data_IF_140600902913
#
_entry.id   IF_140600902913
#
_cell.length_a   1.000
_cell.length_b   1.000
_cell.length_c   1.000
_cell.angle_alpha   90.00
_cell.angle_beta   90.00
_cell.angle_gamma   90.00
#
_symmetry.space_group_name_H-M   'P 1'
#
loop_
_entity.id
_entity.type
_entity.pdbx_description
1 polymer ?
#
# COMPACT_ATOMS: atom_id res chain seq x y z
N UNK A 1 39.36 28.42 54.89
CA UNK A 1 39.94 28.54 53.49
C UNK A 1 38.96 28.08 52.69
N UNK A 2 38.79 29.22 51.33
CA UNK A 2 37.57 29.34 50.71
C UNK A 2 38.30 28.34 49.15
N UNK A 3 37.44 27.94 48.38
CA UNK A 3 37.41 27.19 47.14
C UNK A 3 36.38 27.36 46.77
N UNK A 4 36.17 27.85 45.34
CA UNK A 4 35.11 28.06 44.86
C UNK A 4 34.64 27.63 44.04
N UNK A 5 33.94 26.70 43.65
CA UNK A 5 33.53 25.99 41.91
C UNK A 5 32.67 26.96 41.06
N UNK A 6 33.40 27.49 39.97
CA UNK A 6 32.49 27.51 38.80
C UNK A 6 31.97 26.62 38.49
N UNK A 7 30.44 27.18 37.87
CA UNK A 7 29.82 26.30 37.32
C UNK A 7 29.24 26.84 35.67
N UNK A 8 29.76 26.37 34.86
CA UNK A 8 30.01 26.32 33.41
C UNK A 8 28.08 26.32 32.59
N UNK A 9 27.70 27.55 32.41
CA UNK A 9 26.29 27.24 31.67
C UNK A 9 26.97 27.27 30.04
N UNK A 10 26.27 26.34 29.68
CA UNK A 10 26.61 25.62 28.02
C UNK A 10 25.50 25.64 27.72
N UNK A 11 25.09 26.46 26.95
CA UNK A 11 23.79 27.05 25.99
C UNK A 11 24.15 26.21 25.06
N UNK A 12 23.54 24.95 24.68
CA UNK A 12 23.88 24.46 23.06
C UNK A 12 21.75 25.11 22.38
N UNK A 13 22.23 26.09 21.69
CA UNK A 13 21.05 26.36 20.96
C UNK A 13 21.33 25.93 19.80
N UNK A 14 20.71 24.42 19.25
CA UNK A 14 20.45 23.84 18.52
C UNK A 14 19.11 23.95 17.67
N UNK A 15 19.13 24.58 16.68
CA UNK A 15 18.28 24.85 15.51
C UNK A 15 18.01 23.52 14.98
N UNK A 16 17.35 22.24 14.95
CA UNK A 16 17.58 21.04 14.32
C UNK A 16 16.13 21.50 13.82
N UNK A 17 16.78 21.48 11.73
CA UNK A 17 15.38 21.16 11.41
C UNK A 17 15.15 19.92 11.45
N UNK A 18 13.72 19.52 11.79
CA UNK A 18 13.55 18.00 11.66
C UNK A 18 12.85 17.86 10.13
N UNK A 19 13.96 16.87 9.45
CA UNK A 19 13.91 16.23 8.10
C UNK A 19 12.75 15.16 8.80
N UNK A 20 11.72 15.14 7.59
CA UNK A 20 10.54 14.58 7.79
C UNK A 20 10.94 12.66 8.21
N UNK A 21 10.68 12.14 9.40
CA UNK A 21 11.29 10.95 9.85
C UNK A 21 10.51 9.91 8.44
N UNK A 22 11.60 9.35 7.86
CA UNK A 22 10.81 8.23 6.74
C UNK A 22 10.68 7.02 8.17
N UNK A 23 9.36 6.98 7.56
CA UNK A 23 8.53 5.85 8.53
C UNK A 23 8.83 4.61 8.24
N UNK A 24 8.81 3.75 8.77
CA UNK A 24 9.39 2.31 8.73
C UNK A 24 8.32 1.63 7.58
N UNK A 25 7.82 2.17 6.88
CA UNK A 25 6.77 1.84 5.96
C UNK A 25 7.34 1.79 5.21
N UNK A 26 8.21 3.33 4.70
CA UNK A 26 9.16 3.86 3.57
C UNK A 26 10.22 2.13 3.43
N UNK A 27 10.76 1.69 4.59
CA UNK A 27 11.70 0.56 4.18
C UNK A 27 10.70 -0.88 4.23
N UNK A 28 9.63 -1.12 4.30
CA UNK A 28 9.12 -2.10 4.80
C UNK A 28 8.96 -2.23 2.45
N UNK A 29 8.12 -1.26 2.28
CA UNK A 29 8.43 -1.05 0.37
C UNK A 29 9.33 -1.50 0.20
N UNK A 30 10.83 -1.49 0.49
CA UNK A 30 11.94 -1.02 -0.48
C UNK A 30 12.42 -2.68 -0.31
N UNK A 31 11.69 -4.01 0.18
CA UNK A 31 11.71 -5.15 0.39
C UNK A 31 12.15 -5.47 -0.98
N UNK A 32 13.41 -5.75 -1.40
CA UNK A 32 13.49 -6.44 -2.86
C UNK A 32 13.20 -6.00 -3.78
N UNK A 33 13.74 -4.86 -3.80
CA UNK A 33 13.18 -4.08 -5.75
C UNK A 33 13.10 -5.40 -6.81
N UNK A 34 11.84 -6.08 -7.16
CA UNK A 34 11.90 -6.52 -8.15
C UNK A 34 11.91 -6.01 -9.39
N UNK A 35 13.09 -6.73 -10.44
CA UNK A 35 13.41 -5.79 -11.68
C UNK A 35 12.51 -6.44 -12.28
N UNK A 36 11.56 -7.25 -12.54
CA UNK A 36 10.17 -7.06 -12.88
C UNK A 36 8.38 -6.12 -12.48
N UNK A 37 8.97 -5.68 -11.49
CA UNK A 37 7.96 -4.49 -10.94
C UNK A 37 8.15 -3.32 -11.95
N UNK A 38 7.18 -2.97 -12.47
CA UNK A 38 6.76 -1.78 -13.56
C UNK A 38 5.32 -1.22 -12.39
N UNK A 39 5.36 -1.38 -11.66
CA UNK A 39 4.65 -0.04 -10.93
C UNK A 39 5.04 1.07 -10.41
N UNK A 40 4.11 1.88 -10.43
CA UNK A 40 4.74 3.46 -10.71
C UNK A 40 3.67 3.70 -9.31
N UNK A 41 4.96 3.98 -8.21
CA UNK A 41 3.94 4.24 -6.43
C UNK A 41 4.15 5.66 -6.76
N UNK A 42 2.87 5.93 -6.11
CA UNK A 42 2.94 7.71 -6.00
C UNK A 42 1.32 7.86 -5.15
N UNK A 43 2.03 9.57 -4.60
CA UNK A 43 0.71 10.29 -4.03
C UNK A 43 0.14 11.02 -4.99
N UNK A 44 -1.12 10.94 -4.67
CA UNK A 44 -2.03 11.94 -5.53
C UNK A 44 -1.91 13.01 -5.12
N UNK A 45 -1.87 14.53 -5.68
CA UNK A 45 -1.76 15.65 -5.22
C UNK A 45 -3.05 16.57 -5.65
N UNK A 46 -3.60 16.28 -7.13
CA UNK A 46 -4.54 17.06 -7.81
C UNK A 46 -5.20 15.85 -8.32
N UNK A 47 -6.41 16.28 -9.05
CA UNK A 47 -7.01 15.95 -10.25
C UNK A 47 -7.70 16.63 -11.00
N UNK A 48 -7.51 17.39 -11.94
CA UNK A 48 -8.50 18.24 -13.11
C UNK A 48 -8.56 17.36 -14.44
N UNK A 49 -9.66 17.55 -14.24
CA UNK A 49 -10.42 16.88 -15.96
C UNK A 49 -9.99 15.37 -15.65
N UNK A 50 -8.99 14.95 -16.97
CA UNK A 50 -8.80 13.53 -17.40
C UNK A 50 -6.93 13.54 -16.56
N UNK A 51 -6.86 14.41 -15.86
CA UNK A 51 -5.40 14.54 -15.77
C UNK A 51 -5.14 14.38 -13.91
N UNK A 52 -4.40 13.04 -13.73
CA UNK A 52 -3.51 13.39 -12.48
C UNK A 52 -2.14 13.86 -11.93
N UNK A 53 -2.44 14.26 -10.97
CA UNK A 53 -1.29 15.24 -10.75
C UNK A 53 -0.67 14.41 -9.33
N UNK A 54 0.96 14.29 -9.52
CA UNK A 54 0.91 12.61 -8.78
C UNK A 54 2.49 13.30 -8.31
N UNK A 55 2.99 12.92 -6.84
CA UNK A 55 4.35 12.87 -6.50
C UNK A 55 5.20 11.34 -6.72
N UNK A 56 6.14 10.86 -7.06
CA UNK A 56 6.45 9.61 -7.13
C UNK A 56 6.78 9.20 -6.16
N UNK A 57 6.50 8.47 -5.43
CA UNK A 57 7.04 7.97 -3.79
C UNK A 57 8.21 7.72 -3.26
N UNK A 58 9.21 7.25 -4.58
CA UNK A 58 10.49 6.99 -4.41
C UNK A 58 11.30 8.16 -4.44
N UNK A 59 11.23 9.14 -5.72
CA UNK A 59 11.76 10.02 -6.40
C UNK A 59 11.87 11.50 -5.87
N UNK A 60 10.33 11.56 -5.42
CA UNK A 60 9.76 12.97 -4.75
C UNK A 60 9.68 13.69 -6.09
N UNK A 61 9.77 12.92 -7.35
CA UNK A 61 9.19 13.71 -8.77
C UNK A 61 7.48 14.15 -8.88
N UNK A 62 7.58 15.45 -9.56
CA UNK A 62 5.94 15.41 -9.67
C UNK A 62 5.99 14.79 -11.34
N UNK A 63 4.63 14.70 -11.21
CA UNK A 63 4.17 13.86 -12.41
C UNK A 63 3.00 14.30 -13.06
N UNK A 64 2.90 14.92 -14.18
CA UNK A 64 1.30 14.92 -14.50
C UNK A 64 0.81 13.79 -15.55
N UNK A 65 -0.08 12.66 -15.65
CA UNK A 65 -0.64 11.73 -16.15
C UNK A 65 -1.58 11.56 -16.38
N UNK A 66 -2.45 11.10 -17.91
CA UNK A 66 -3.55 11.07 -18.35
C UNK A 66 -4.10 9.89 -17.72
N UNK A 67 -5.38 10.25 -17.20
CA UNK A 67 -6.08 8.96 -16.65
C UNK A 67 -7.58 8.55 -17.25
N UNK A 68 -7.66 9.21 -18.69
CA UNK A 68 -8.68 9.18 -20.11
C UNK A 68 -8.55 7.72 -19.99
N UNK A 69 -7.75 6.80 -20.14
CA UNK A 69 -7.81 5.58 -20.58
C UNK A 69 -8.12 4.65 -18.97
N UNK A 70 -8.00 4.96 -18.15
CA UNK A 70 -8.05 4.25 -16.72
C UNK A 70 -9.64 4.61 -16.42
N UNK A 71 -10.36 5.63 -17.02
CA UNK A 71 -12.00 5.82 -16.97
C UNK A 71 -12.47 5.15 -18.03
N UNK A 72 -12.32 5.23 -18.93
CA UNK A 72 -12.81 4.11 -20.07
C UNK A 72 -12.78 2.64 -19.84
N UNK A 73 -11.79 1.81 -18.99
CA UNK A 73 -11.85 0.98 -18.89
C UNK A 73 -12.40 0.30 -17.42
N UNK A 74 -12.49 0.78 -16.83
CA UNK A 74 -12.96 0.58 -15.51
C UNK A 74 -11.59 0.27 -14.48
N UNK A 75 -10.61 0.49 -14.67
CA UNK A 75 -9.56 0.08 -13.69
C UNK A 75 -9.48 0.89 -12.87
N UNK A 76 -9.98 1.48 -12.15
CA UNK A 76 -9.56 2.70 -11.20
C UNK A 76 -10.46 1.65 -9.84
N UNK A 77 -9.56 1.11 -9.02
CA UNK A 77 -9.56 0.47 -8.05
C UNK A 77 -9.37 1.41 -6.58
N UNK A 78 -9.86 1.89 -5.91
CA UNK A 78 -10.47 2.64 -5.07
C UNK A 78 -10.63 3.87 -5.45
N UNK A 79 -11.49 4.95 -4.60
CA UNK A 79 -11.69 6.33 -4.91
C UNK A 79 -10.00 7.47 -5.45
N UNK A 80 -10.53 8.23 -5.82
CA UNK A 80 -9.37 8.91 -6.55
C UNK A 80 -9.78 10.50 -5.17
N UNK A 81 -8.91 10.19 -4.26
CA UNK A 81 -8.78 11.49 -3.13
C UNK A 81 -6.92 11.40 -3.02
N UNK A 82 -7.05 13.14 -2.91
CA UNK A 82 -5.75 13.67 -2.75
C UNK A 82 -5.20 13.35 -1.31
N UNK A 83 -3.90 13.21 -1.35
CA UNK A 83 -3.36 12.65 -0.44
C UNK A 83 -2.86 11.16 0.13
N UNK A 84 -3.80 10.63 -0.67
CA UNK A 84 -3.92 8.62 -0.66
C UNK A 84 -2.86 8.38 -1.77
N UNK A 85 -2.59 7.46 -1.35
CA UNK A 85 -1.06 6.54 -2.10
C UNK A 85 -1.39 5.91 -3.15
N UNK A 86 -1.06 5.43 -4.42
CA UNK A 86 -1.67 5.04 -5.26
C UNK A 86 -0.30 4.24 -5.68
N UNK A 87 -0.52 2.81 -6.13
CA UNK A 87 -0.02 2.20 -7.58
C UNK A 87 -0.74 2.02 -8.98
N UNK A 88 0.19 2.56 -9.68
CA UNK A 88 -0.16 3.21 -10.62
C UNK A 88 0.56 1.91 -12.26
N UNK A 89 -0.03 1.45 -13.16
CA UNK A 89 0.28 0.84 -14.26
C UNK A 89 0.13 2.32 -15.51
N UNK A 90 1.62 2.35 -15.61
CA UNK A 90 1.61 3.93 -16.88
C UNK A 90 2.15 3.04 -18.10
N UNK A 91 2.11 3.49 -19.25
CA UNK A 91 2.89 3.98 -20.02
C UNK A 91 3.64 4.99 -20.23
N UNK A 92 4.51 4.95 -20.12
CA UNK A 92 5.60 6.41 -19.70
C UNK A 92 5.86 7.32 -20.89
N UNK A 93 5.85 6.50 -22.21
CA UNK A 93 6.33 7.24 -23.49
C UNK A 93 4.90 8.51 -23.48
N UNK A 94 3.80 7.41 -23.43
CA UNK A 94 2.07 8.60 -23.76
C UNK A 94 2.02 9.31 -22.57
N UNK A 95 2.30 8.77 -21.37
CA UNK A 95 2.08 9.49 -19.49
C UNK A 95 0.47 8.88 -19.12
N UNK A 96 0.05 7.73 -19.86
CA UNK A 96 -1.36 7.09 -19.89
C UNK A 96 -1.21 5.71 -18.48
N UNK A 97 -2.50 6.00 -18.11
CA UNK A 97 -2.62 5.62 -17.14
C UNK A 97 -3.50 4.31 -17.18
N UNK A 98 -3.32 3.33 -17.37
CA UNK A 98 -4.16 1.93 -17.55
C UNK A 98 -4.77 1.08 -16.68
N UNK A 99 -4.31 1.19 -15.11
CA UNK A 99 -4.73 0.93 -14.36
C UNK A 99 -4.60 1.37 -12.91
N UNK A 100 -5.04 1.30 -11.79
CA UNK A 100 -4.71 2.61 -10.92
C UNK A 100 -5.60 1.44 -9.26
N UNK A 101 -4.65 1.33 -8.48
CA UNK A 101 -5.08 0.96 -7.17
C UNK A 101 -4.83 1.91 -6.19
N UNK A 102 -5.71 2.17 -4.88
CA UNK A 102 -5.69 3.06 -4.26
C UNK A 102 -5.16 2.37 -2.81
N UNK A 103 -3.64 2.36 -2.82
CA UNK A 103 -3.05 1.43 -1.80
C UNK A 103 -3.44 2.09 -0.44
N UNK A 104 -3.86 3.42 -0.29
CA UNK A 104 -4.36 3.54 1.26
C UNK A 104 -5.72 3.08 1.58
N UNK A 105 -6.36 3.19 0.84
CA UNK A 105 -7.78 2.12 0.65
C UNK A 105 -7.83 1.16 0.62
N UNK A 106 -6.73 0.51 0.44
CA UNK A 106 -6.83 -1.35 0.58
C UNK A 106 -6.27 -1.56 2.24
N UNK A 107 -5.36 -0.72 2.80
CA UNK A 107 -4.94 -0.67 4.16
C UNK A 107 -6.36 -1.08 5.05
N UNK A 108 -6.12 -1.93 6.16
CA UNK A 108 -7.00 -1.99 7.42
C UNK A 108 -7.71 -3.26 7.39
N UNK A 109 -8.58 -3.37 8.34
CA UNK A 109 -9.84 -4.77 8.62
C UNK A 109 -10.81 -4.69 7.42
N UNK A 110 -10.41 -6.06 7.40
CA UNK A 110 -11.77 -6.25 6.04
C UNK A 110 -12.32 -7.63 6.41
N UNK A 111 -13.47 -7.94 6.87
CA UNK A 111 -14.35 -8.55 7.24
C UNK A 111 -14.97 -9.54 5.90
N UNK A 112 -15.22 -10.83 6.04
CA UNK A 112 -15.95 -11.98 4.83
C UNK A 112 -17.17 -11.27 5.13
N UNK A 113 -17.92 -11.18 3.90
CA UNK A 113 -19.12 -10.67 3.69
C UNK A 113 -20.20 -12.49 4.08
N UNK A 114 -19.83 -13.46 4.19
CA UNK A 114 -20.31 -14.49 4.55
C UNK A 114 -20.81 -14.55 6.22
N UNK A 115 -20.72 -13.76 6.91
CA UNK A 115 -21.16 -13.30 8.37
C UNK A 115 -19.86 -14.35 9.61
N UNK A 116 -19.17 -14.77 9.26
CA UNK A 116 -18.53 -15.26 9.79
C UNK A 116 -17.58 -14.88 10.52
N UNK A 117 -17.12 -13.68 10.46
CA UNK A 117 -16.66 -12.56 11.53
C UNK A 117 -15.00 -13.26 11.03
N UNK A 118 -14.80 -13.73 9.92
CA UNK A 118 -13.21 -13.83 9.60
C UNK A 118 -12.84 -12.83 8.68
N UNK A 119 -11.75 -12.79 8.35
CA UNK A 119 -10.69 -12.06 7.58
C UNK A 119 -9.58 -11.57 7.14
N UNK A 120 -9.38 -10.72 7.15
CA UNK A 120 -7.89 -10.19 6.81
C UNK A 120 -7.86 -8.60 7.77
N UNK A 121 -6.36 -8.62 8.15
CA UNK A 121 -5.94 -7.41 8.22
C UNK A 121 -4.63 -6.76 6.96
N UNK A 122 -4.65 -5.94 6.49
CA UNK A 122 -3.60 -5.21 5.85
C UNK A 122 -2.95 -4.06 6.14
N UNK A 123 -2.04 -3.94 7.13
CA UNK A 123 -1.55 -3.23 7.42
C UNK A 123 -0.39 -1.96 6.52
N UNK A 124 -0.21 -0.75 7.20
CA UNK A 124 0.94 0.00 6.03
C UNK A 124 1.84 -0.35 5.89
N UNK A 125 2.37 -0.89 7.09
CA UNK A 125 4.18 -1.24 6.83
C UNK A 125 4.58 -2.60 5.84
N UNK A 126 2.94 -3.16 4.78
CA UNK A 126 2.92 -4.52 4.20
C UNK A 126 2.55 -5.77 4.98
N UNK A 127 2.84 -5.33 6.49
CA UNK A 127 2.27 -6.92 7.02
C UNK A 127 0.85 -7.52 6.83
N UNK A 128 0.37 -8.67 6.71
CA UNK A 128 -0.95 -8.90 6.53
C UNK A 128 -1.16 -10.15 7.87
N UNK A 129 -2.04 -9.77 8.25
CA UNK A 129 -2.70 -10.90 9.66
C UNK A 129 -4.35 -11.37 9.04
N UNK A 130 -4.24 -12.81 9.55
CA UNK A 130 -5.69 -13.47 9.62
C UNK A 130 -6.40 -12.07 10.72
N UNK A 131 -7.82 -12.59 10.72
CA UNK A 131 -9.22 -12.18 11.37
C UNK A 131 -9.75 -13.41 11.78
N UNK A 132 -9.83 -14.38 12.46
CA UNK A 132 -10.58 -15.42 12.82
C UNK A 132 -9.50 -16.67 11.91
N UNK A 133 -10.08 -17.38 11.43
CA UNK A 133 -9.45 -18.56 10.60
C UNK A 133 -9.85 -18.28 8.93
N UNK A 134 -8.72 -18.77 8.45
CA UNK A 134 -8.76 -18.65 7.22
C UNK A 134 -8.27 -20.13 6.54
N UNK A 135 -9.19 -21.32 6.75
CA UNK A 135 -8.90 -22.10 5.68
C UNK A 135 -7.76 -22.77 6.09
N UNK A 136 -6.76 -23.11 6.99
CA UNK A 136 -6.12 -23.21 7.43
C UNK A 136 -4.48 -22.83 6.83
N UNK A 137 -5.00 -21.45 6.43
CA UNK A 137 -4.00 -20.30 5.75
C UNK A 137 -3.60 -18.90 7.29
N UNK A 138 -1.99 -18.76 7.13
CA UNK A 138 -1.91 -17.70 7.44
C UNK A 138 -1.07 -16.70 6.93
N UNK A 139 -1.77 -15.54 7.10
CA UNK A 139 -1.64 -14.81 6.02
C UNK A 139 -0.17 -13.95 6.71
N UNK A 140 0.75 -13.51 5.49
CA UNK A 140 2.27 -12.82 6.26
C UNK A 140 2.36 -11.20 6.05
N UNK A 141 2.65 -11.46 4.74
CA UNK A 141 2.64 -9.83 4.02
C UNK A 141 1.33 -9.67 2.69
N UNK A 142 1.95 -8.42 2.79
CA UNK A 142 0.67 -8.01 1.25
C UNK A 142 1.64 -6.99 0.56
N UNK A 143 1.60 -6.97 -0.99
CA UNK A 143 2.41 -5.56 -1.56
C UNK A 143 0.92 -5.69 -2.70
N UNK A 144 1.37 -4.67 -3.46
CA UNK A 144 0.63 -4.17 -5.19
C UNK A 144 1.72 -4.36 -6.11
N UNK A 145 1.81 -5.02 -6.92
CA UNK A 145 2.66 -5.31 -8.08
C UNK A 145 1.96 -5.06 -9.27
N UNK A 146 2.64 -4.72 -10.28
CA UNK A 146 1.59 -5.02 -11.76
C UNK A 146 0.38 -4.93 -12.15
N UNK A 147 -0.26 -3.70 -11.37
CA UNK A 147 -1.35 -4.17 -11.22
C UNK A 147 -2.18 -5.00 -10.50
N UNK A 148 -1.70 -5.68 -9.73
CA UNK A 148 -2.49 -6.99 -8.71
C UNK A 148 -1.97 -6.74 -7.22
N UNK A 149 -2.69 -6.96 -6.46
CA UNK A 149 -2.45 -7.68 -5.08
C UNK A 149 -1.40 -8.81 -5.19
N UNK A 150 -0.49 -8.71 -4.32
CA UNK A 150 0.19 -9.96 -4.10
C UNK A 150 -0.02 -10.30 -2.26
N UNK A 151 -0.72 -11.55 -1.91
CA UNK A 151 -0.34 -11.82 -0.60
C UNK A 151 -0.08 -12.89 -0.31
N UNK A 152 1.64 -12.68 0.45
CA UNK A 152 2.39 -13.51 1.32
C UNK A 152 1.13 -14.57 1.90
N UNK A 153 1.42 -15.69 2.27
CA UNK A 153 0.56 -16.89 2.76
C UNK A 153 1.59 -18.22 3.30
N UNK A 154 1.47 -18.39 4.41
CA UNK A 154 1.93 -19.81 4.98
C UNK A 154 1.06 -20.82 4.95
N UNK A 155 0.95 -21.98 4.81
CA UNK A 155 -0.09 -22.64 4.96
C UNK A 155 0.47 -24.15 5.57
N UNK A 156 -0.80 -24.32 6.67
CA UNK A 156 -0.50 -25.27 7.78
C UNK A 156 -0.86 -26.43 7.56
N UNK A 157 -0.29 -27.20 6.50
CA UNK A 157 -0.53 -28.67 6.41
C UNK A 157 0.71 -29.28 7.31
N UNK A 158 0.97 -29.10 8.14
CA UNK A 158 1.66 -29.76 9.03
C UNK A 158 2.99 -30.86 8.57
N UNK A 159 3.66 -30.21 7.67
CA UNK A 159 5.07 -30.98 7.15
C UNK A 159 6.15 -29.54 6.93
N UNK A 160 5.95 -28.33 6.41
CA UNK A 160 6.75 -27.83 5.48
C UNK A 160 5.81 -25.53 5.47
N UNK A 161 6.29 -25.44 6.45
CA UNK A 161 6.31 -23.52 6.48
C UNK A 161 6.75 -22.94 5.59
N UNK A 162 5.94 -23.19 4.09
CA UNK A 162 6.80 -22.30 3.52
C UNK A 162 5.96 -20.95 2.76
N UNK A 163 6.47 -19.90 3.06
CA UNK A 163 5.79 -18.98 2.44
C UNK A 163 5.45 -18.48 0.70
N UNK A 164 4.32 -18.69 0.64
CA UNK A 164 4.02 -18.77 -0.59
C UNK A 164 3.18 -17.19 -1.12
N UNK A 165 3.57 -16.93 -1.94
CA UNK A 165 3.26 -15.66 -2.62
C UNK A 165 2.15 -16.21 -3.83
N UNK A 166 0.95 -15.23 -3.75
CA UNK A 166 -0.35 -15.35 -4.38
C UNK A 166 -0.11 -14.01 -5.38
N UNK A 167 -0.88 -13.47 -6.41
CA UNK A 167 -1.56 -13.05 -7.33
C UNK A 167 -3.07 -13.00 -7.06
N UNK A 168 -3.45 -11.40 -6.88
CA UNK A 168 -4.87 -11.53 -6.24
C UNK A 168 -5.46 -10.90 -7.29
N UNK A 169 -6.23 -11.20 -8.20
CA UNK A 169 -7.35 -9.86 -8.90
C UNK A 169 -8.76 -9.56 -8.27
N UNK A 170 -7.63 -7.87 -7.82
CA UNK A 170 -9.09 -7.18 -7.33
C UNK A 170 -10.19 -6.99 -8.51
N UNK A 171 -11.12 -7.10 -7.96
CA UNK A 171 -12.38 -6.71 -9.05
C UNK A 171 -13.28 -5.59 -8.81
N UNK A 172 -13.27 -5.23 -7.23
CA UNK A 172 -13.66 -3.79 -6.45
C UNK A 172 -13.06 -3.87 -5.41
N UNK A 173 -12.86 -2.18 -5.40
CA UNK A 173 -12.29 -1.23 -4.18
C UNK A 173 -12.89 0.05 -4.11
N UNK A 174 -13.36 -0.25 -2.77
CA UNK A 174 -14.40 1.39 -2.17
C UNK A 174 -13.55 1.22 -0.61
N UNK A 175 -14.02 2.21 -0.11
CA UNK A 175 -13.45 2.70 1.50
C UNK A 175 -14.45 1.57 2.43
N UNK A 176 -15.78 0.89 1.56
CA UNK A 176 -16.15 0.08 2.77
C UNK A 176 -16.51 -1.23 1.82
N UNK A 177 -15.97 -1.58 0.61
CA UNK A 177 -15.65 -2.99 0.43
C UNK A 177 -14.82 -3.08 -0.17
N UNK A 178 -14.20 -4.36 -0.58
CA UNK A 178 -13.39 -4.77 -0.91
C UNK A 178 -13.35 -6.20 -1.68
N UNK A 179 -13.52 -6.47 -2.92
CA UNK A 179 -13.49 -8.03 -3.56
C UNK A 179 -12.66 -8.32 -5.10
N UNK A 180 -12.61 -9.63 -4.52
CA UNK A 180 -10.84 -9.77 -5.26
C UNK A 180 -11.39 -11.57 -6.09
N UNK A 181 -10.61 -11.72 -6.78
CA UNK A 181 -10.72 -13.48 -7.38
C UNK A 181 -9.26 -14.24 -7.26
N UNK A 182 -9.94 -15.07 -6.62
CA UNK A 182 -8.29 -16.21 -6.55
C UNK A 182 -8.81 -17.21 -6.91
N UNK A 183 -7.87 -18.02 -7.47
CA UNK A 183 -8.32 -19.47 -8.41
C UNK A 183 -9.11 -20.07 -8.56
N UNK A 184 -10.29 -18.90 -9.27
CA UNK A 184 -11.24 -18.40 -9.75
C UNK A 184 -12.68 -18.41 -8.35
N UNK A 185 -12.33 -18.20 -7.49
CA UNK A 185 -13.62 -17.91 -6.77
C UNK A 185 -13.41 -15.97 -6.21
N UNK A 186 -14.76 -16.18 -6.39
CA UNK A 186 -14.96 -14.69 -5.78
C UNK A 186 -15.09 -14.43 -4.32
N UNK A 187 -14.22 -13.57 -3.59
CA UNK A 187 -13.94 -13.51 -2.13
C UNK A 187 -14.88 -11.78 -2.35
N UNK A 188 -15.53 -11.83 -1.61
CA UNK A 188 -16.40 -10.12 -0.81
C UNK A 188 -15.96 -10.12 0.20
N UNK A 189 -15.44 -8.81 1.07
CA UNK A 189 -14.86 -8.02 2.14
C UNK A 189 -15.89 -6.81 2.29
N UNK A 190 -16.23 -6.59 3.55
CA UNK A 190 -16.73 -5.16 4.02
C UNK A 190 -15.76 -4.69 5.38
N UNK A 191 -15.89 -3.65 5.25
CA UNK A 191 -15.14 -2.38 6.37
C UNK A 191 -16.70 -2.12 7.09
N UNK A 192 -16.45 -2.60 8.76
CA UNK A 192 -17.30 -1.88 9.56
C UNK A 192 -17.04 -0.11 10.17
#
# INVERSE_FOLDING_TARGET
MLTAAVAGLAACNGSGSSAPQRTEADAARKAKADPNDSTLYVTLDAVKGDSLYVTNSETGRKLALSAAQLIKNGKAYGNLVTGDSYALMTKMKTREISSSINVTELQGLWLLCDRSGNGMRLDEDGSASNVGELNGITLCSWRVMNGQLIISCIKSDGSDYEEKEHNVDISFLSESKLSFVYNGSQYDFSRE
#
